data_IF_990382774980
#
_entry.id   IF_990382774980
#
_cell.length_a   1.000
_cell.length_b   1.000
_cell.length_c   1.000
_cell.angle_alpha   90.00
_cell.angle_beta   90.00
_cell.angle_gamma   90.00
#
_symmetry.space_group_name_H-M   'P 1'
#
loop_
_entity.id
_entity.type
_entity.pdbx_description
1 polymer ?
#
# COMPACT_ATOMS: atom_id res chain seq x y z
N UNK A 1 -60.59 4.33 47.84
CA UNK A 1 -60.39 4.78 46.85
C UNK A 1 -58.78 5.29 46.65
N UNK A 2 -58.01 4.65 46.39
CA UNK A 2 -56.90 5.47 46.32
C UNK A 2 -56.99 6.66 44.80
N UNK A 3 -57.10 7.84 45.15
CA UNK A 3 -57.11 8.65 43.76
C UNK A 3 -55.54 8.14 43.15
N UNK A 4 -55.41 7.94 41.93
CA UNK A 4 -54.60 8.33 40.99
C UNK A 4 -53.76 10.04 40.61
N UNK A 5 -52.61 10.45 41.43
CA UNK A 5 -52.29 11.41 41.32
C UNK A 5 -52.53 12.24 40.09
N UNK A 6 -52.88 13.48 40.13
CA UNK A 6 -53.24 14.14 38.62
C UNK A 6 -51.55 14.44 38.03
N UNK A 7 -50.18 13.91 39.09
CA UNK A 7 -48.77 13.42 38.67
C UNK A 7 -48.73 12.35 37.59
N UNK A 8 -49.15 11.26 38.19
CA UNK A 8 -49.37 9.81 37.60
C UNK A 8 -50.02 9.96 36.07
N UNK A 9 -50.90 10.59 35.87
CA UNK A 9 -52.11 11.06 34.68
C UNK A 9 -51.28 11.80 33.82
N UNK A 10 -50.65 12.84 34.50
CA UNK A 10 -49.75 13.49 32.95
C UNK A 10 -48.59 12.85 32.83
N UNK A 11 -47.42 12.07 33.86
CA UNK A 11 -46.45 11.03 33.27
C UNK A 11 -47.13 10.19 32.04
N UNK A 12 -48.16 9.20 32.41
CA UNK A 12 -48.88 8.28 31.57
C UNK A 12 -49.37 9.07 30.52
N UNK A 13 -49.98 10.20 30.10
CA UNK A 13 -50.32 11.01 29.02
C UNK A 13 -48.70 11.69 28.09
N UNK A 14 -47.94 11.81 28.75
CA UNK A 14 -46.86 11.79 28.37
C UNK A 14 -46.01 10.86 27.46
N UNK A 15 -45.46 9.66 28.38
CA UNK A 15 -45.42 8.53 27.64
C UNK A 15 -46.43 8.03 26.90
N UNK A 16 -47.49 8.24 26.66
CA UNK A 16 -48.37 7.69 25.42
C UNK A 16 -48.27 8.20 24.49
N UNK A 17 -48.10 9.80 24.48
CA UNK A 17 -47.62 10.78 23.67
C UNK A 17 -46.70 10.46 22.98
N UNK A 18 -45.34 10.28 23.68
CA UNK A 18 -43.87 9.76 23.06
C UNK A 18 -43.98 8.17 22.42
N UNK A 19 -44.46 7.57 23.07
CA UNK A 19 -45.18 5.91 21.91
C UNK A 19 -46.05 6.60 20.84
N UNK A 20 -46.91 6.86 21.00
CA UNK A 20 -47.52 7.72 19.36
C UNK A 20 -46.94 8.31 18.44
N UNK A 21 -46.26 9.05 18.89
CA UNK A 21 -44.71 9.88 17.88
C UNK A 21 -43.83 9.27 17.51
N UNK A 22 -43.54 7.72 18.19
CA UNK A 22 -42.05 6.92 17.71
C UNK A 22 -42.88 6.11 17.09
N UNK A 23 -44.79 5.67 17.07
CA UNK A 23 -44.71 4.79 15.98
C UNK A 23 -45.15 5.26 14.71
N UNK A 24 -45.36 6.70 14.72
CA UNK A 24 -46.09 7.94 13.58
C UNK A 24 -44.64 8.05 12.96
N UNK A 25 -43.58 8.48 13.78
CA UNK A 25 -42.26 8.03 12.73
C UNK A 25 -42.27 6.78 12.07
N UNK A 26 -41.77 5.54 12.89
CA UNK A 26 -41.53 4.45 12.29
C UNK A 26 -42.55 4.15 10.99
N UNK A 27 -43.85 4.32 10.88
CA UNK A 27 -44.62 4.27 10.15
C UNK A 27 -44.39 5.54 8.71
N UNK A 28 -43.71 6.53 8.78
CA UNK A 28 -43.45 7.31 8.39
C UNK A 28 -42.23 7.12 7.31
N UNK A 29 -41.33 6.59 7.98
CA UNK A 29 -40.13 5.93 7.73
C UNK A 29 -40.37 4.74 7.19
N UNK A 30 -40.77 3.59 7.64
CA UNK A 30 -41.40 2.51 6.36
C UNK A 30 -42.17 2.95 5.42
N UNK A 31 -43.43 3.74 4.94
CA UNK A 31 -44.00 4.32 4.31
C UNK A 31 -42.76 4.96 2.88
N UNK A 32 -41.83 5.82 3.60
CA UNK A 32 -40.78 6.61 2.51
C UNK A 32 -40.02 5.35 1.91
N UNK A 33 -39.80 4.95 2.70
CA UNK A 33 -38.87 3.48 1.90
C UNK A 33 -39.20 2.51 1.46
N UNK A 34 -40.84 2.53 1.36
CA UNK A 34 -41.83 1.62 0.43
C UNK A 34 -41.98 2.28 -0.86
N UNK A 35 -41.99 3.69 -0.76
CA UNK A 35 -41.84 5.02 -1.57
C UNK A 35 -40.62 4.71 -2.64
N UNK A 36 -39.47 4.62 -2.04
CA UNK A 36 -38.07 4.76 -2.73
C UNK A 36 -38.05 3.58 -3.52
N UNK A 37 -38.51 1.81 -2.72
CA UNK A 37 -38.38 0.65 -2.92
C UNK A 37 -39.02 0.86 -4.57
N UNK A 38 -40.33 1.28 -4.33
CA UNK A 38 -40.76 1.11 -5.45
C UNK A 38 -40.63 2.31 -6.70
N UNK A 39 -40.04 3.19 -6.36
CA UNK A 39 -39.33 4.20 -7.08
C UNK A 39 -38.04 3.55 -8.09
N UNK A 40 -37.18 2.80 -7.16
CA UNK A 40 -36.03 1.75 -7.36
C UNK A 40 -36.72 0.84 -8.40
N UNK A 41 -37.67 0.09 -8.29
CA UNK A 41 -38.00 -0.94 -8.59
C UNK A 41 -38.83 -0.58 -10.45
N UNK A 42 -39.56 0.74 -10.15
CA UNK A 42 -39.72 0.89 -11.55
C UNK A 42 -38.58 1.54 -12.45
N UNK A 43 -37.46 2.29 -11.84
CA UNK A 43 -36.65 2.35 -12.84
C UNK A 43 -35.71 1.42 -13.28
N UNK A 44 -35.56 -0.03 -12.41
CA UNK A 44 -34.98 -1.13 -12.96
C UNK A 44 -35.47 -1.42 -14.08
N UNK A 45 -37.14 -1.50 -14.24
CA UNK A 45 -37.94 -2.08 -15.21
C UNK A 45 -38.05 -1.46 -16.30
N UNK A 46 -37.65 0.33 -16.10
CA UNK A 46 -37.54 0.86 -17.61
C UNK A 46 -36.46 0.69 -17.77
N UNK A 47 -35.09 0.70 -17.34
CA UNK A 47 -33.70 0.39 -17.80
C UNK A 47 -34.13 -1.20 -18.43
N UNK A 48 -34.17 -2.15 -17.73
CA UNK A 48 -34.43 -3.73 -18.37
C UNK A 48 -35.14 -3.36 -19.60
N UNK A 49 -36.56 -2.52 -20.16
CA UNK A 49 -37.13 -2.00 -20.84
C UNK A 49 -36.36 -2.00 -22.06
N UNK A 50 -35.63 -0.46 -22.03
CA UNK A 50 -34.84 -0.14 -22.82
C UNK A 50 -33.45 -1.29 -23.42
N UNK A 51 -33.04 -2.15 -22.26
CA UNK A 51 -32.01 -2.88 -22.67
C UNK A 51 -32.90 -3.90 -24.31
N UNK A 52 -33.75 -3.99 -23.45
CA UNK A 52 -34.59 -5.24 -24.82
C UNK A 52 -35.05 -4.02 -26.20
N UNK A 53 -35.41 -3.28 -26.08
CA UNK A 53 -35.37 -2.57 -27.32
C UNK A 53 -34.18 -2.34 -27.86
N UNK A 54 -33.21 -2.07 -27.57
CA UNK A 54 -31.81 -1.94 -27.97
C UNK A 54 -31.23 -3.07 -28.75
N UNK A 55 -31.62 -4.41 -27.50
CA UNK A 55 -31.38 -5.99 -28.31
C UNK A 55 -32.53 -5.67 -29.78
N UNK A 56 -33.40 -5.45 -29.81
CA UNK A 56 -34.32 -5.86 -30.71
C UNK A 56 -33.84 -4.86 -31.78
N UNK A 57 -33.91 -3.55 -31.78
CA UNK A 57 -33.00 -3.01 -32.68
C UNK A 57 -31.86 -3.21 -33.71
N UNK A 58 -30.88 -3.68 -33.01
CA UNK A 58 -29.88 -4.66 -33.21
C UNK A 58 -30.07 -6.11 -33.89
N UNK A 59 -30.51 -6.30 -33.66
CA UNK A 59 -31.53 -7.84 -34.13
C UNK A 59 -32.04 -7.54 -35.30
N UNK A 60 -32.24 -6.48 -35.57
CA UNK A 60 -33.60 -6.06 -36.98
C UNK A 60 -32.35 -5.59 -38.11
N UNK A 61 -31.37 -4.51 -37.84
CA UNK A 61 -30.21 -4.15 -38.58
C UNK A 61 -29.35 -5.39 -38.82
N UNK A 62 -29.12 -6.07 -38.16
CA UNK A 62 -28.39 -7.44 -37.90
C UNK A 62 -28.69 -8.51 -39.16
N UNK A 63 -30.19 -9.04 -38.76
CA UNK A 63 -30.53 -9.44 -40.07
C UNK A 63 -31.14 -8.96 -41.54
N UNK A 64 -31.44 -8.02 -41.34
CA UNK A 64 -31.43 -6.90 -42.68
C UNK A 64 -30.35 -6.98 -43.58
N UNK A 65 -28.89 -6.45 -42.80
CA UNK A 65 -27.43 -6.76 -43.14
C UNK A 65 -27.26 -8.03 -43.69
N UNK A 66 -27.65 -8.97 -43.02
CA UNK A 66 -27.11 -10.67 -43.44
C UNK A 66 -27.78 -11.06 -44.34
N UNK A 67 -29.23 -10.54 -43.92
CA UNK A 67 -30.41 -11.21 -45.49
C UNK A 67 -29.52 -10.69 -46.34
N UNK A 68 -29.21 -9.26 -46.95
CA UNK A 68 -28.75 -8.77 -48.37
C UNK A 68 -27.65 -9.40 -48.41
N UNK A 69 -26.64 -9.83 -47.66
CA UNK A 69 -25.07 -10.77 -47.62
C UNK A 69 -25.48 -11.80 -48.26
N UNK A 70 -26.44 -12.90 -47.71
CA UNK A 70 -26.54 -13.85 -48.36
C UNK A 70 -27.26 -14.22 -49.65
N UNK A 71 -28.03 -12.76 -50.22
CA UNK A 71 -28.97 -12.64 -51.46
C UNK A 71 -28.05 -12.23 -52.26
N UNK A 72 -26.76 -11.63 -51.89
CA UNK A 72 -25.87 -11.01 -52.65
C UNK A 72 -24.64 -12.40 -53.09
N UNK A 73 -24.89 -13.37 -52.33
CA UNK A 73 -23.97 -14.33 -52.47
C UNK A 73 -24.50 -15.47 -52.94
N UNK A 74 -25.99 -15.52 -53.38
CA UNK A 74 -26.87 -16.56 -54.06
C UNK A 74 -27.18 -15.86 -55.56
N UNK A 75 -26.59 -14.87 -55.87
CA UNK A 75 -26.97 -13.99 -57.22
C UNK A 75 -25.86 -13.86 -57.90
N UNK A 76 -24.47 -13.92 -56.73
CA UNK A 76 -23.04 -13.85 -57.34
C UNK A 76 -22.63 -15.39 -58.32
N UNK A 77 -23.14 -16.64 -56.85
CA UNK A 77 -22.92 -17.79 -57.11
C UNK A 77 -23.97 -18.28 -58.25
N UNK A 78 -25.17 -17.89 -58.09
CA UNK A 78 -26.21 -18.11 -59.62
C UNK A 78 -26.54 -19.71 -59.28
N UNK A 79 -26.41 -20.06 -57.80
CA UNK A 79 -26.97 -21.34 -57.54
C UNK A 79 -28.29 -21.88 -57.55
N UNK A 80 -29.26 -20.53 -57.75
CA UNK A 80 -30.93 -20.87 -57.52
C UNK A 80 -31.01 -20.82 -59.68
N UNK A 81 -30.06 -21.11 -60.26
CA UNK A 81 -30.49 -21.29 -61.94
C UNK A 81 -29.24 -22.79 -61.94
N UNK A 82 -28.69 -22.83 -61.51
CA UNK A 82 -27.75 -24.25 -61.72
C UNK A 82 -28.55 -25.60 -60.91
N UNK A 83 -28.80 -25.21 -59.82
CA UNK A 83 -29.09 -26.10 -58.45
C UNK A 83 -30.93 -26.31 -58.56
N UNK A 84 -31.58 -25.27 -58.62
CA UNK A 84 -33.20 -25.16 -59.00
C UNK A 84 -33.97 -24.69 -60.04
N UNK A 85 -32.99 -24.86 -61.27
CA UNK A 85 -33.28 -24.43 -62.23
C UNK A 85 -34.63 -23.16 -62.34
N UNK A 86 -34.37 -22.26 -62.59
CA UNK A 86 -35.33 -21.07 -61.38
C UNK A 86 -34.81 -19.64 -61.87
N UNK A 87 -35.39 -18.84 -62.33
CA UNK A 87 -35.03 -17.51 -62.16
C UNK A 87 -34.88 -16.90 -60.93
N UNK A 88 -33.98 -15.47 -61.61
CA UNK A 88 -33.16 -14.89 -60.40
C UNK A 88 -34.54 -14.45 -59.44
N UNK A 89 -35.74 -13.93 -60.23
CA UNK A 89 -37.16 -13.76 -60.03
C UNK A 89 -38.35 -14.53 -59.06
N UNK A 90 -38.17 -15.51 -59.45
CA UNK A 90 -38.11 -17.02 -59.01
C UNK A 90 -38.09 -17.12 -57.44
N UNK A 91 -36.70 -17.23 -57.56
CA UNK A 91 -35.97 -17.19 -56.30
C UNK A 91 -36.44 -16.11 -55.24
N UNK A 92 -36.17 -14.82 -55.76
CA UNK A 92 -36.59 -13.54 -54.72
C UNK A 92 -38.46 -13.95 -54.15
N UNK A 93 -39.14 -14.04 -54.96
CA UNK A 93 -40.59 -14.91 -54.82
C UNK A 93 -40.70 -15.79 -54.08
N UNK A 94 -39.93 -17.04 -54.40
CA UNK A 94 -39.69 -18.41 -53.16
C UNK A 94 -39.17 -17.77 -51.90
N UNK A 95 -38.66 -16.85 -51.62
CA UNK A 95 -37.76 -16.16 -50.12
C UNK A 95 -38.93 -15.02 -49.60
N UNK A 96 -39.90 -14.89 -50.43
CA UNK A 96 -40.48 -14.03 -49.60
C UNK A 96 -40.10 -12.27 -50.55
N UNK A 97 -38.93 -11.97 -51.17
CA UNK A 97 -38.97 -10.55 -51.19
C UNK A 97 -38.81 -10.32 -52.44
N UNK A 98 -39.40 -8.56 -52.79
CA UNK A 98 -39.32 -7.96 -53.91
C UNK A 98 -37.69 -7.83 -54.59
N UNK A 99 -38.21 -8.59 -55.96
CA UNK A 99 -36.80 -8.14 -56.70
C UNK A 99 -36.41 -7.47 -57.19
N UNK A 100 -37.65 -6.40 -57.18
CA UNK A 100 -36.73 -4.97 -57.56
C UNK A 100 -36.09 -4.33 -56.11
N UNK A 101 -36.15 -4.43 -54.97
CA UNK A 101 -36.20 -3.57 -54.07
C UNK A 101 -34.99 -4.63 -53.64
N UNK A 102 -34.73 -5.96 -53.68
CA UNK A 102 -33.64 -6.55 -53.08
C UNK A 102 -32.33 -5.86 -54.73
N UNK A 103 -32.48 -6.07 -55.80
CA UNK A 103 -31.59 -5.19 -56.86
C UNK A 103 -31.02 -3.96 -56.39
N UNK A 104 -32.12 -3.37 -56.30
CA UNK A 104 -31.31 -1.75 -55.43
C UNK A 104 -30.84 -1.76 -54.88
N UNK A 105 -30.92 -2.27 -53.45
CA UNK A 105 -30.30 -2.51 -52.12
C UNK A 105 -29.16 -3.43 -52.15
N UNK A 106 -28.62 -4.04 -53.63
CA UNK A 106 -27.74 -4.77 -53.57
C UNK A 106 -26.69 -3.90 -54.29
N UNK A 107 -27.34 -3.24 -55.15
CA UNK A 107 -26.40 -2.28 -56.03
C UNK A 107 -25.87 -1.06 -55.16
N UNK A 108 -26.63 -0.75 -53.71
CA UNK A 108 -25.32 -0.26 -52.91
C UNK A 108 -26.00 -0.33 -51.48
N UNK A 109 -24.94 -1.35 -50.69
CA UNK A 109 -24.99 -2.19 -49.71
C UNK A 109 -24.60 -0.92 -48.28
N UNK A 110 -23.81 -0.12 -48.78
CA UNK A 110 -23.24 0.72 -48.03
C UNK A 110 -23.85 1.48 -46.45
N UNK A 111 -25.23 1.64 -46.93
CA UNK A 111 -26.34 2.59 -45.72
C UNK A 111 -26.37 1.01 -44.82
N UNK A 112 -26.74 0.08 -45.55
CA UNK A 112 -27.49 -1.14 -44.58
C UNK A 112 -25.89 -1.11 -43.53
N UNK A 113 -24.73 -1.18 -44.16
CA UNK A 113 -23.53 -1.83 -43.49
C UNK A 113 -23.08 -0.56 -42.56
N UNK A 114 -23.72 0.93 -42.87
CA UNK A 114 -23.70 1.89 -41.79
C UNK A 114 -24.22 1.80 -40.36
N UNK A 115 -25.50 1.89 -41.22
CA UNK A 115 -27.03 1.33 -40.29
C UNK A 115 -26.23 0.47 -39.29
N UNK A 116 -25.63 -0.92 -39.80
CA UNK A 116 -25.43 -2.15 -39.03
C UNK A 116 -24.42 -1.40 -37.74
N UNK A 117 -23.09 -0.82 -38.16
CA UNK A 117 -22.25 -0.76 -37.85
C UNK A 117 -22.43 0.40 -36.07
N UNK A 118 -23.40 1.30 -36.96
CA UNK A 118 -23.85 2.45 -35.50
C UNK A 118 -24.38 1.66 -34.97
N UNK A 119 -25.47 0.65 -35.08
CA UNK A 119 -26.16 0.08 -33.86
C UNK A 119 -25.33 -1.25 -33.34
N UNK A 120 -24.45 -1.64 -34.13
CA UNK A 120 -23.73 -2.10 -33.32
C UNK A 120 -22.95 -1.88 -32.02
N UNK A 121 -21.97 -0.21 -32.83
CA UNK A 121 -21.24 0.72 -31.99
C UNK A 121 -22.18 1.06 -30.81
N UNK A 122 -23.43 1.17 -31.25
CA UNK A 122 -24.37 1.64 -30.15
C UNK A 122 -24.74 0.14 -28.89
N UNK A 123 -24.99 -0.53 -28.99
CA UNK A 123 -25.36 -1.91 -28.71
C UNK A 123 -24.28 -2.32 -27.74
N UNK A 124 -22.91 -2.92 -28.13
CA UNK A 124 -22.23 -3.38 -27.89
C UNK A 124 -20.66 -2.16 -26.84
N UNK A 125 -20.90 -0.92 -26.93
CA UNK A 125 -20.06 -0.54 -26.79
C UNK A 125 -18.35 -0.20 -27.60
N UNK A 126 -18.71 -1.39 -28.13
CA UNK A 126 -17.30 -1.13 -29.28
C UNK A 126 -17.21 -1.16 -30.72
N UNK A 127 -16.44 -0.54 -31.74
CA UNK A 127 -16.41 -0.95 -33.07
C UNK A 127 -16.05 -2.03 -33.78
N UNK A 128 -16.66 -2.62 -34.52
CA UNK A 128 -16.47 -3.91 -35.01
C UNK A 128 -14.82 -3.99 -35.71
N UNK A 129 -14.34 -2.94 -36.07
CA UNK A 129 -12.99 -3.50 -36.38
C UNK A 129 -12.23 -3.47 -35.30
N UNK A 130 -12.65 -3.00 -34.03
CA UNK A 130 -11.85 -3.62 -32.70
C UNK A 130 -12.11 -4.90 -32.02
N UNK A 131 -13.24 -5.26 -32.65
CA UNK A 131 -12.89 -6.42 -32.47
C UNK A 131 -12.17 -7.35 -32.89
N UNK A 132 -11.96 -7.36 -34.39
CA UNK A 132 -11.11 -8.04 -35.14
C UNK A 132 -9.67 -8.45 -34.55
N UNK A 133 -9.25 -7.49 -33.82
CA UNK A 133 -7.63 -7.07 -33.21
C UNK A 133 -8.09 -7.21 -31.51
N UNK A 134 -8.91 -7.61 -31.31
CA UNK A 134 -9.19 -7.91 -29.49
C UNK A 134 -8.80 -9.44 -28.92
N UNK A 135 -7.88 -9.03 -28.47
CA UNK A 135 -7.05 -10.46 -27.80
C UNK A 135 -5.28 -10.87 -28.43
N UNK A 136 -5.38 -10.24 -29.31
CA UNK A 136 -3.71 -10.49 -30.19
C UNK A 136 -2.26 -9.94 -29.19
N UNK A 137 -1.65 -10.46 -29.04
CA UNK A 137 -0.62 -9.75 -28.38
C UNK A 137 0.40 -8.89 -29.23
N UNK A 138 0.54 -8.30 -29.32
CA UNK A 138 0.90 -7.00 -30.36
C UNK A 138 2.49 -6.99 -29.78
N UNK A 139 3.44 -7.11 -30.59
CA UNK A 139 4.81 -6.89 -30.53
C UNK A 139 4.89 -5.79 -31.35
N UNK A 140 5.69 -5.02 -31.08
CA UNK A 140 6.03 -3.65 -31.89
C UNK A 140 6.66 -3.88 -33.54
N UNK A 141 7.59 -5.54 -33.20
CA UNK A 141 7.69 -5.83 -34.75
C UNK A 141 7.18 -6.62 -35.55
N UNK A 142 5.61 -6.68 -35.08
CA UNK A 142 4.65 -7.26 -35.87
C UNK A 142 4.02 -6.63 -37.27
N UNK A 143 4.08 -5.14 -37.27
CA UNK A 143 3.54 -4.67 -38.19
C UNK A 143 4.70 -3.87 -38.93
N UNK A 144 4.51 -4.29 -40.65
CA UNK A 144 5.44 -3.42 -41.49
C UNK A 144 4.86 -2.80 -42.70
N UNK A 145 5.23 -1.62 -42.71
CA UNK A 145 4.72 -0.37 -43.94
C UNK A 145 5.24 -0.91 -44.95
N UNK A 146 4.83 -1.62 -45.93
CA UNK A 146 5.25 -1.87 -47.63
C UNK A 146 4.62 -1.78 -48.38
N UNK A 147 4.83 -1.25 -49.56
CA UNK A 147 4.17 -0.96 -50.75
C UNK A 147 3.04 -0.42 -50.51
N UNK A 148 3.06 0.47 -49.70
CA UNK A 148 1.59 1.48 -49.62
C UNK A 148 0.42 0.23 -48.92
N UNK A 149 1.01 -0.26 -48.12
CA UNK A 149 -0.29 -1.40 -47.55
C UNK A 149 0.75 -1.60 -45.97
N UNK A 150 0.08 -1.82 -44.96
CA UNK A 150 0.48 -2.08 -43.46
C UNK A 150 0.23 -3.77 -43.68
N UNK A 151 1.28 -4.66 -43.80
CA UNK A 151 1.50 -5.73 -43.17
C UNK A 151 1.74 -6.21 -41.78
N UNK A 152 0.48 -6.95 -41.46
CA UNK A 152 0.33 -7.43 -39.71
C UNK A 152 0.05 -8.45 -39.94
N UNK A 153 0.85 -9.24 -39.29
CA UNK A 153 0.19 -10.90 -38.96
C UNK A 153 0.13 -11.44 -40.16
N UNK A 154 0.56 -11.55 -41.32
CA UNK A 154 0.49 -12.13 -42.42
C UNK A 154 -0.59 -11.10 -43.61
N UNK A 155 -1.69 -10.59 -43.26
CA UNK A 155 -2.36 -9.45 -43.23
C UNK A 155 -2.24 -8.45 -44.12
N UNK A 156 -2.17 -7.98 -45.43
CA UNK A 156 -1.76 -7.10 -46.20
C UNK A 156 -3.00 -6.03 -46.01
N UNK A 157 -3.19 -5.00 -45.46
CA UNK A 157 -4.24 -3.67 -45.02
C UNK A 157 -3.75 -2.43 -46.15
N UNK A 158 -4.15 -2.27 -47.30
CA UNK A 158 -3.84 -0.97 -48.13
C UNK A 158 -4.37 0.20 -47.80
N UNK A 159 -3.43 0.94 -47.78
CA UNK A 159 -3.56 2.76 -47.30
C UNK A 159 -4.27 3.03 -48.38
N UNK A 160 -5.57 2.74 -48.10
CA UNK A 160 -6.29 3.73 -49.14
C UNK A 160 -7.61 4.59 -47.62
N UNK A 161 -8.29 5.16 -48.42
CA UNK A 161 -9.60 5.62 -47.66
C UNK A 161 -10.62 4.84 -47.48
N UNK A 162 -10.91 3.85 -48.11
CA UNK A 162 -11.66 2.53 -47.70
C UNK A 162 -11.72 1.64 -46.82
N UNK A 163 -9.97 1.86 -46.17
CA UNK A 163 -9.45 1.17 -44.76
C UNK A 163 -9.04 1.88 -43.75
N UNK A 164 -9.33 2.96 -43.96
CA UNK A 164 -8.99 3.95 -42.68
C UNK A 164 -9.33 3.88 -41.65
N UNK A 165 -10.50 3.07 -41.35
CA UNK A 165 -11.01 2.69 -40.05
C UNK A 165 -10.43 1.45 -39.39
N UNK A 166 -9.69 0.83 -40.58
CA UNK A 166 -8.84 -0.80 -39.93
C UNK A 166 -7.60 -0.40 -39.74
N UNK A 167 -6.74 0.90 -40.33
CA UNK A 167 -5.25 1.47 -39.95
C UNK A 167 -5.49 2.00 -38.56
N UNK A 168 -6.67 2.82 -38.30
CA UNK A 168 -7.12 3.26 -36.89
C UNK A 168 -7.31 2.53 -35.61
N UNK A 169 -8.05 1.31 -36.03
CA UNK A 169 -8.75 0.39 -35.07
C UNK A 169 -6.67 -0.63 -34.85
N UNK A 170 -6.41 -0.69 -35.53
CA UNK A 170 -4.73 -1.37 -35.77
C UNK A 170 -3.97 -0.38 -35.04
N UNK A 171 -4.18 0.58 -35.02
CA UNK A 171 -3.01 1.99 -34.42
C UNK A 171 -3.71 1.98 -32.72
N UNK A 172 -4.64 1.92 -32.56
CA UNK A 172 -5.39 1.77 -31.70
C UNK A 172 -4.63 0.69 -30.61
N UNK A 173 -5.25 -0.42 -31.18
CA UNK A 173 -4.40 -1.57 -30.46
C UNK A 173 -3.19 -1.76 -29.92
N UNK A 174 -2.23 -1.25 -30.90
CA UNK A 174 -0.95 -1.13 -30.89
C UNK A 174 -0.46 -0.14 -29.45
N UNK A 175 -1.51 0.94 -29.51
CA UNK A 175 -0.66 1.71 -28.99
C UNK A 175 -1.24 1.15 -27.23
N UNK A 176 -2.26 0.62 -26.88
CA UNK A 176 -2.66 -0.40 -25.94
C UNK A 176 -1.58 -1.12 -25.76
N UNK A 177 -1.30 -1.80 -26.42
CA UNK A 177 -0.43 -3.01 -25.95
C UNK A 177 1.15 -2.80 -25.71
N UNK A 178 1.33 -1.38 -25.97
CA UNK A 178 2.41 -1.01 -25.69
C UNK A 178 2.33 0.05 -24.55
N UNK A 179 1.23 0.75 -24.54
CA UNK A 179 1.13 1.07 -22.96
C UNK A 179 0.83 -0.17 -21.86
N UNK A 180 0.25 -1.47 -22.25
CA UNK A 180 0.70 -2.18 -21.06
C UNK A 180 1.55 -2.86 -20.95
N UNK A 181 2.29 -3.20 -21.84
CA UNK A 181 4.08 -3.35 -21.87
C UNK A 181 4.75 -2.85 -21.09
N UNK A 182 4.31 -1.44 -20.93
CA UNK A 182 5.38 -0.38 -20.16
C UNK A 182 5.18 -0.38 -18.79
N UNK A 183 3.97 -0.33 -18.38
CA UNK A 183 3.28 -0.66 -17.35
C UNK A 183 3.56 -1.62 -16.36
N UNK A 184 3.90 -3.35 -16.92
CA UNK A 184 4.22 -3.86 -16.68
C UNK A 184 6.30 -3.83 -16.81
N UNK A 185 6.99 -3.50 -17.31
CA UNK A 185 8.49 -2.95 -17.57
C UNK A 185 8.33 -1.83 -16.34
N UNK A 186 7.56 -1.28 -15.83
CA UNK A 186 7.79 -0.12 -14.73
C UNK A 186 7.17 -0.89 -13.43
N UNK A 187 6.31 -1.95 -13.50
CA UNK A 187 5.88 -2.71 -12.47
C UNK A 187 7.11 -3.81 -11.86
N UNK A 188 7.93 -4.26 -13.27
CA UNK A 188 9.01 -5.33 -12.74
C UNK A 188 9.85 -4.52 -12.59
N UNK A 189 10.64 -3.35 -12.80
CA UNK A 189 11.36 -2.01 -11.98
C UNK A 189 11.20 -1.91 -10.79
N UNK A 190 10.34 -1.48 -10.65
CA UNK A 190 10.09 -1.31 -9.12
C UNK A 190 10.13 -1.87 -8.36
N UNK A 191 9.49 -3.17 -8.60
CA UNK A 191 10.08 -4.63 -7.62
C UNK A 191 11.39 -5.05 -7.95
N UNK A 192 12.18 -5.40 -8.24
CA UNK A 192 13.27 -4.90 -8.62
C UNK A 192 14.84 -4.17 -7.86
N UNK A 193 13.84 -3.17 -7.82
CA UNK A 193 13.99 -1.60 -7.40
C UNK A 193 14.22 -2.50 -5.65
N UNK A 194 12.88 -2.62 -5.40
CA UNK A 194 12.78 -3.13 -3.74
C UNK A 194 13.46 -4.29 -3.19
N UNK A 195 13.79 -5.02 -4.03
CA UNK A 195 14.59 -6.24 -4.05
C UNK A 195 15.98 -5.83 -3.86
N UNK A 196 16.47 -5.10 -4.78
CA UNK A 196 17.67 -4.46 -4.75
C UNK A 196 18.29 -3.62 -2.99
N UNK A 197 16.87 -2.71 -2.96
CA UNK A 197 17.37 -1.80 -1.67
C UNK A 197 17.31 -3.53 -0.35
N UNK A 198 16.28 -3.77 -0.31
CA UNK A 198 16.10 -5.38 0.49
C UNK A 198 17.50 -6.09 0.51
N UNK A 199 18.76 -6.78 -0.62
CA UNK A 199 20.08 -6.71 -0.54
C UNK A 199 20.63 -6.16 0.05
N UNK A 200 20.84 -4.73 -0.60
CA UNK A 200 21.91 -4.07 0.20
C UNK A 200 21.55 -3.96 1.63
N UNK A 201 20.47 -3.48 2.49
CA UNK A 201 20.21 -4.07 4.12
C UNK A 201 20.34 -5.21 4.64
N UNK A 202 20.62 -6.38 4.17
CA UNK A 202 20.69 -7.59 4.55
C UNK A 202 22.36 -7.38 4.32
N UNK A 203 23.12 -7.14 3.31
CA UNK A 203 24.77 -6.60 3.07
C UNK A 203 25.60 -5.85 3.77
N UNK A 204 24.35 -5.06 4.49
CA UNK A 204 25.23 -3.79 5.23
C UNK A 204 25.20 -4.44 6.72
N UNK A 205 23.67 -5.38 7.14
CA UNK A 205 24.13 -6.15 8.12
C UNK A 205 25.01 -6.87 8.91
N UNK A 206 25.10 -7.76 7.47
CA UNK A 206 25.89 -8.73 7.59
C UNK A 206 27.65 -8.56 8.12
N UNK A 207 27.72 -7.05 6.84
CA UNK A 207 28.89 -6.26 7.01
C UNK A 207 29.22 -5.96 8.35
N UNK A 208 28.26 -5.35 8.91
CA UNK A 208 28.55 -5.02 10.72
C UNK A 208 28.75 -6.00 11.70
N UNK A 209 27.69 -6.90 11.06
CA UNK A 209 27.91 -8.46 11.66
C UNK A 209 29.48 -9.15 11.81
N UNK A 210 29.74 -8.90 10.48
CA UNK A 210 31.52 -9.54 10.50
C UNK A 210 32.06 -8.74 10.88
N UNK A 211 31.85 -7.25 11.27
CA UNK A 211 33.07 -6.40 11.68
C UNK A 211 32.94 -6.32 13.54
N UNK A 212 31.83 -6.96 14.09
CA UNK A 212 31.88 -7.21 14.99
C UNK A 212 32.16 -8.45 15.72
N UNK A 213 32.15 -9.62 14.51
CA UNK A 213 33.05 -10.56 15.11
C UNK A 213 34.12 -10.92 14.40
N UNK A 214 35.19 -10.34 14.04
CA UNK A 214 36.30 -9.70 13.62
C UNK A 214 36.82 -9.01 14.80
N UNK A 215 35.97 -7.86 15.49
CA UNK A 215 36.65 -7.70 16.69
C UNK A 215 36.23 -8.22 18.18
N UNK A 216 35.40 -9.40 17.96
CA UNK A 216 35.54 -10.31 19.01
C UNK A 216 36.87 -11.21 18.73
N UNK A 217 37.21 -11.67 17.72
CA UNK A 217 38.45 -12.54 17.35
C UNK A 217 39.87 -12.03 17.89
N UNK A 218 40.38 -10.67 17.92
CA UNK A 218 41.52 -10.30 17.88
C UNK A 218 41.50 -9.74 19.52
N UNK A 219 42.25 -11.23 20.37
CA UNK A 219 42.65 -10.89 21.46
C UNK A 219 41.69 -11.48 22.82
N UNK A 220 42.05 -12.88 23.13
CA UNK A 220 42.31 -13.01 24.43
C UNK A 220 42.77 -14.82 24.39
N UNK A 221 43.96 -14.70 24.82
CA UNK A 221 44.22 -16.11 24.65
C UNK A 221 43.78 -17.21 25.79
N UNK A 222 42.54 -16.75 25.93
CA UNK A 222 41.45 -17.24 26.92
C UNK A 222 40.91 -18.49 26.92
N UNK A 223 40.83 -19.21 27.98
CA UNK A 223 39.79 -20.43 27.54
C UNK A 223 38.72 -20.33 27.07
N UNK A 224 37.89 -21.47 26.49
CA UNK A 224 36.36 -21.20 25.84
C UNK A 224 35.70 -20.64 27.04
N UNK A 225 35.94 -21.40 28.51
CA UNK A 225 35.30 -21.18 30.00
C UNK A 225 35.68 -19.94 30.70
N UNK A 226 36.58 -19.22 30.30
CA UNK A 226 37.01 -18.02 31.01
C UNK A 226 36.22 -16.84 29.85
N UNK A 227 35.89 -17.31 28.55
CA UNK A 227 35.33 -16.33 27.74
C UNK A 227 33.88 -16.36 28.17
N UNK A 228 33.27 -17.25 28.24
CA UNK A 228 32.08 -17.79 28.54
C UNK A 228 32.20 -16.53 29.65
N UNK A 229 32.63 -16.43 31.04
CA UNK A 229 32.92 -16.15 32.00
C UNK A 229 32.53 -14.65 32.03
N UNK A 230 33.50 -13.94 30.66
CA UNK A 230 33.04 -12.54 30.72
C UNK A 230 32.53 -12.00 29.33
N UNK A 231 31.41 -13.10 28.97
CA UNK A 231 30.68 -12.86 28.12
C UNK A 231 29.34 -12.21 28.93
N UNK A 232 29.43 -13.56 30.25
CA UNK A 232 28.37 -13.34 31.24
C UNK A 232 28.05 -12.12 31.83
N UNK A 233 29.33 -11.62 31.83
CA UNK A 233 29.90 -10.50 32.67
C UNK A 233 30.09 -9.30 32.24
N UNK A 234 29.80 -8.88 30.73
CA UNK A 234 29.75 -8.32 30.04
C UNK A 234 28.44 -7.93 29.79
N UNK A 235 27.09 -9.04 29.49
CA UNK A 235 25.33 -8.75 29.34
C UNK A 235 24.98 -8.57 30.97
N UNK A 236 25.66 -8.96 32.03
CA UNK A 236 25.07 -8.14 33.58
C UNK A 236 25.61 -6.66 33.26
N UNK A 237 26.31 -6.43 32.70
CA UNK A 237 26.79 -5.08 32.60
C UNK A 237 26.08 -4.32 31.89
N UNK A 238 25.65 -4.64 30.55
CA UNK A 238 25.08 -3.94 30.03
C UNK A 238 23.35 -4.45 30.24
N UNK A 239 22.97 -4.91 30.88
CA UNK A 239 21.84 -5.01 31.97
C UNK A 239 21.14 -3.76 32.97
N UNK A 240 22.49 -3.83 33.90
CA UNK A 240 22.81 -2.97 34.90
C UNK A 240 22.38 -1.72 34.25
N UNK A 241 23.54 -1.24 33.62
CA UNK A 241 23.36 0.06 32.43
C UNK A 241 21.91 0.68 31.87
N UNK A 242 21.54 -0.42 31.00
CA UNK A 242 20.10 -0.32 30.69
C UNK A 242 18.80 -0.07 32.25
N UNK A 243 18.72 -1.22 32.80
CA UNK A 243 18.32 -0.87 33.72
C UNK A 243 18.17 1.05 34.55
N UNK A 244 19.10 1.48 34.70
CA UNK A 244 19.73 2.85 35.11
C UNK A 244 19.24 3.49 33.94
N UNK A 245 19.72 3.60 32.80
CA UNK A 245 19.38 4.23 32.00
C UNK A 245 17.91 4.18 31.37
N UNK A 246 17.00 3.22 31.86
CA UNK A 246 15.46 3.30 31.63
C UNK A 246 15.16 3.73 32.97
N UNK A 247 15.19 3.94 33.77
CA UNK A 247 15.22 5.08 35.35
C UNK A 247 14.86 6.75 34.78
N UNK A 248 16.19 6.32 34.07
CA UNK A 248 16.76 8.31 33.96
C UNK A 248 15.92 8.72 32.47
N UNK A 249 15.20 7.58 31.76
CA UNK A 249 13.99 7.97 30.74
C UNK A 249 12.57 8.17 31.63
N UNK A 250 12.17 7.37 32.44
CA UNK A 250 10.83 7.83 33.41
C UNK A 250 11.26 8.87 34.24
N UNK A 251 11.86 8.82 34.96
CA UNK A 251 12.19 10.12 35.55
C UNK A 251 12.91 11.19 35.44
N UNK A 252 12.61 12.05 34.88
CA UNK A 252 13.40 13.06 33.73
C UNK A 252 13.61 14.56 35.15
N UNK A 253 15.03 14.62 35.78
CA UNK A 253 15.29 15.88 36.79
C UNK A 253 14.21 17.05 36.56
N UNK A 254 13.93 17.50 35.60
CA UNK A 254 13.64 18.94 35.49
C UNK A 254 11.81 18.89 35.13
N UNK A 255 11.13 17.74 34.97
CA UNK A 255 9.82 17.38 34.88
C UNK A 255 9.21 16.50 36.05
N UNK A 256 10.08 15.77 36.68
CA UNK A 256 9.59 15.01 37.71
C UNK A 256 9.58 15.51 39.40
N UNK A 257 8.15 15.13 39.92
CA UNK A 257 8.04 16.36 41.25
C UNK A 257 9.03 15.93 42.35
N UNK A 258 9.45 16.67 43.14
CA UNK A 258 10.42 16.54 44.26
C UNK A 258 10.07 15.26 45.06
N UNK A 259 8.98 15.25 45.04
CA UNK A 259 9.24 13.43 46.04
C UNK A 259 9.63 12.44 45.34
N UNK A 260 9.66 12.64 43.81
CA UNK A 260 10.07 11.62 42.86
C UNK A 260 11.73 11.59 42.88
N UNK A 261 12.06 12.87 42.89
CA UNK A 261 13.76 13.18 42.58
C UNK A 261 14.27 12.67 44.40
N UNK A 262 13.55 13.07 45.34
CA UNK A 262 14.51 12.63 46.17
C UNK A 262 14.20 11.19 46.61
N UNK A 263 13.06 10.55 46.43
CA UNK A 263 13.31 9.12 46.36
C UNK A 263 14.09 8.79 45.51
N UNK A 264 14.30 8.76 44.64
CA UNK A 264 15.32 8.56 43.18
C UNK A 264 16.54 8.73 43.56
N UNK A 265 17.02 9.92 44.40
CA UNK A 265 17.92 9.90 45.25
C UNK A 265 18.70 8.92 46.18
N UNK A 266 17.59 8.55 47.09
CA UNK A 266 18.29 7.50 48.08
C UNK A 266 18.02 6.10 46.97
N UNK A 267 17.02 5.97 46.24
CA UNK A 267 17.55 4.70 45.70
C UNK A 267 19.16 4.46 45.14
N UNK A 268 19.21 5.61 44.39
CA UNK A 268 20.78 5.35 44.10
C UNK A 268 22.08 5.23 45.44
N UNK A 269 21.75 5.67 46.46
CA UNK A 269 22.37 5.34 47.32
C UNK A 269 21.95 4.06 48.21
N UNK A 270 21.03 3.67 47.77
CA UNK A 270 21.15 2.43 48.15
C UNK A 270 21.55 0.94 47.29
N UNK A 271 21.21 1.68 46.11
CA UNK A 271 21.82 0.94 44.92
C UNK A 271 23.82 1.05 45.15
N UNK A 272 24.40 1.87 45.66
CA UNK A 272 25.68 2.28 45.81
C UNK A 272 26.07 1.28 47.10
N UNK A 273 25.37 1.30 48.13
CA UNK A 273 25.79 0.81 49.06
C UNK A 273 25.42 -1.23 48.97
N UNK A 274 24.48 -1.91 48.39
CA UNK A 274 24.43 -3.35 47.97
C UNK A 274 25.88 -3.06 47.41
N UNK A 275 26.11 -2.23 46.15
CA UNK A 275 27.02 -2.55 45.56
C UNK A 275 28.42 -2.81 46.12
N UNK A 276 28.33 -2.06 47.04
CA UNK A 276 29.72 -2.12 47.94
C UNK A 276 29.84 -3.32 49.27
N UNK A 277 28.70 -3.63 49.12
CA UNK A 277 28.68 -4.99 50.50
C UNK A 277 29.06 -5.84 49.95
N UNK A 278 28.63 -6.10 48.42
CA UNK A 278 29.10 -7.49 47.63
C UNK A 278 30.34 -7.17 47.31
N UNK A 279 31.10 -5.88 46.95
CA UNK A 279 32.40 -6.31 47.05
C UNK A 279 33.18 -6.31 47.91
N UNK A 280 32.92 -5.99 49.34
CA UNK A 280 33.49 -6.06 50.40
C UNK A 280 33.41 -7.78 50.41
N UNK A 281 32.28 -8.34 50.21
CA UNK A 281 31.99 -9.58 50.48
C UNK A 281 33.06 -10.55 49.66
N UNK A 282 33.49 -10.15 48.46
CA UNK A 282 34.05 -10.50 47.44
C UNK A 282 35.42 -10.53 47.66
N UNK A 283 35.90 -9.13 48.45
CA UNK A 283 37.35 -9.23 48.79
C UNK A 283 37.16 -10.20 49.98
N UNK A 284 36.42 -10.53 50.68
CA UNK A 284 36.76 -11.69 51.66
C UNK A 284 37.31 -12.91 51.49
N UNK A 285 36.69 -12.82 50.18
CA UNK A 285 36.79 -14.49 49.55
C UNK A 285 38.02 -15.03 48.49
N UNK A 286 38.51 -13.46 48.36
CA UNK A 286 40.00 -13.02 47.42
C UNK A 286 41.14 -12.73 48.73
N UNK A 287 40.77 -12.70 49.76
CA UNK A 287 41.81 -12.87 50.93
C UNK A 287 43.21 -13.40 50.76
N UNK A 288 43.02 -14.53 50.88
CA UNK A 288 44.08 -15.72 50.36
C UNK A 288 44.61 -15.68 48.58
N UNK A 289 43.89 -15.04 47.48
CA UNK A 289 44.33 -15.66 46.56
C UNK A 289 45.63 -14.75 46.16
N UNK A 290 46.65 -15.01 45.74
CA UNK A 290 48.15 -14.55 45.57
C UNK A 290 48.16 -13.82 44.57
N UNK A 291 47.44 -13.15 43.73
CA UNK A 291 47.51 -12.44 42.92
C UNK A 291 45.46 -11.99 42.69
N UNK A 292 45.47 -10.80 43.52
CA UNK A 292 44.21 -9.64 43.42
C UNK A 292 44.96 -8.70 42.80
N UNK A 293 44.33 -8.12 41.34
CA UNK A 293 45.35 -6.61 40.73
C UNK A 293 44.95 -5.96 41.50
N UNK A 294 43.86 -5.42 42.35
CA UNK A 294 43.74 -4.64 43.18
C UNK A 294 43.22 -4.67 44.49
N UNK A 295 43.91 -4.70 46.10
CA UNK A 295 43.90 -4.04 46.67
C UNK A 295 43.28 -2.55 46.05
N UNK A 296 42.22 -2.27 46.10
CA UNK A 296 42.04 -0.62 45.82
C UNK A 296 41.23 -0.21 47.18
N UNK A 297 42.09 0.17 48.57
CA UNK A 297 41.18 0.66 49.54
C UNK A 297 40.11 1.86 48.92
N UNK A 298 39.27 2.74 49.58
CA UNK A 298 38.14 3.69 48.62
C UNK A 298 38.87 4.91 48.41
N UNK A 299 40.14 5.30 49.35
CA UNK A 299 41.15 6.29 48.67
C UNK A 299 42.10 6.16 47.70
N UNK A 300 41.95 4.61 46.57
CA UNK A 300 42.61 4.33 45.68
C UNK A 300 42.04 4.34 44.82
N UNK A 301 40.57 4.93 44.43
CA UNK A 301 39.40 4.34 43.17
C UNK A 301 40.42 4.90 42.08
N UNK A 302 40.59 4.00 41.11
CA UNK A 302 41.65 4.35 39.56
C UNK A 302 40.50 5.39 39.05
N UNK A 303 41.23 6.26 38.09
CA UNK A 303 40.40 7.64 37.54
C UNK A 303 39.28 6.37 37.09
N UNK A 304 38.01 7.54 36.34
CA UNK A 304 37.03 6.50 35.71
C UNK A 304 37.49 6.15 34.48
N UNK A 305 38.42 6.17 33.43
CA UNK A 305 38.76 5.71 32.25
C UNK A 305 39.69 4.77 32.30
N UNK A 306 40.34 4.19 33.68
CA UNK A 306 41.06 3.25 33.68
C UNK A 306 40.12 2.06 34.12
N UNK A 307 39.04 2.51 34.55
CA UNK A 307 37.53 1.61 35.42
C UNK A 307 36.54 1.27 34.13
N UNK A 308 37.04 1.74 32.88
CA UNK A 308 36.06 1.97 31.96
C UNK A 308 36.66 1.12 30.71
N UNK A 309 37.73 1.46 30.57
CA UNK A 309 39.33 0.51 30.12
C UNK A 309 39.10 -1.25 30.60
N UNK A 310 38.74 -1.25 31.49
CA UNK A 310 39.42 -2.74 32.20
C UNK A 310 37.53 -3.46 32.28
N UNK A 311 36.60 -2.90 32.42
CA UNK A 311 35.42 -3.59 31.84
C UNK A 311 35.03 -4.32 30.79
N UNK A 312 34.40 -5.81 30.49
CA UNK A 312 34.39 -6.52 29.56
C UNK A 312 33.32 -5.61 28.77
N UNK A 313 32.19 -4.82 29.15
CA UNK A 313 31.37 -4.76 27.67
C UNK A 313 32.14 -3.60 27.09
N UNK A 314 32.77 -2.74 27.85
CA UNK A 314 34.03 -1.07 27.46
C UNK A 314 35.53 -0.88 27.61
N UNK A 315 35.71 -2.38 27.31
CA UNK A 315 37.33 -2.67 27.02
C UNK A 315 37.87 -1.73 25.73
N UNK A 316 38.47 -1.16 26.34
CA UNK A 316 39.35 0.34 25.24
C UNK A 316 38.37 1.22 24.77
N UNK A 317 37.33 1.54 25.88
CA UNK A 317 36.45 3.04 25.28
C UNK A 317 37.54 4.08 26.48
N UNK A 318 38.55 3.31 27.65
CA UNK A 318 38.58 4.14 28.49
C UNK A 318 38.75 6.23 27.99
N UNK A 319 39.52 6.05 26.90
CA UNK A 319 40.13 7.10 26.45
C UNK A 319 38.48 8.48 25.65
N UNK A 320 37.88 7.27 24.65
CA UNK A 320 37.13 7.80 24.42
C UNK A 320 35.65 8.70 25.61
N UNK A 321 35.60 7.56 26.43
CA UNK A 321 35.00 8.19 27.96
C UNK A 321 35.62 9.14 29.09
N UNK A 322 36.64 9.98 28.52
CA UNK A 322 37.49 10.50 29.38
C UNK A 322 37.04 12.05 28.12
N UNK A 323 37.34 11.70 27.04
CA UNK A 323 36.68 12.81 26.12
C UNK A 323 35.52 13.19 26.18
N UNK A 324 34.40 12.06 26.68
CA UNK A 324 32.95 12.98 26.68
C UNK A 324 32.87 13.29 28.04
N UNK A 325 33.92 13.00 29.17
CA UNK A 325 33.49 13.49 30.35
C UNK A 325 34.19 14.81 30.06
N UNK A 326 35.13 15.49 29.79
CA UNK A 326 35.76 16.67 29.72
C UNK A 326 35.29 18.05 28.70
N UNK A 327 34.14 16.63 27.39
CA UNK A 327 33.39 17.94 26.84
C UNK A 327 32.28 18.42 27.62
N UNK A 328 31.74 17.01 28.57
CA UNK A 328 30.57 17.45 29.05
C UNK A 328 30.78 18.83 30.76
N UNK A 329 31.66 18.73 31.00
CA UNK A 329 32.68 19.80 32.33
C UNK A 329 32.80 20.89 31.87
N UNK A 330 33.41 21.06 30.22
CA UNK A 330 33.42 22.64 29.69
C UNK A 330 31.83 23.21 29.54
N UNK A 331 31.15 22.17 28.49
CA UNK A 331 30.10 22.74 28.77
C UNK A 331 29.03 23.20 29.84
N UNK A 332 29.58 22.59 30.96
CA UNK A 332 28.86 22.68 31.92
C UNK A 332 29.07 24.31 32.55
N UNK A 333 30.62 24.21 32.42
CA UNK A 333 31.47 25.56 32.72
C UNK A 333 31.33 27.04 32.05
N UNK A 334 30.71 26.98 30.34
CA UNK A 334 30.43 27.76 29.59
C UNK A 334 28.66 27.99 29.72
N UNK A 335 28.50 27.18 30.39
CA UNK A 335 26.48 28.03 31.12
C UNK A 335 26.52 28.05 31.97
N UNK A 336 27.31 28.41 33.08
CA UNK A 336 27.60 29.62 34.24
C UNK A 336 28.89 30.63 33.76
N UNK A 337 28.60 31.71 33.48
CA UNK A 337 28.73 33.23 33.47
C UNK A 337 27.98 34.01 33.22
N UNK A 338 26.60 34.56 34.26
CA UNK A 338 26.02 35.22 34.25
C UNK A 338 25.09 35.56 35.20
N UNK A 339 25.82 35.49 36.77
CA UNK A 339 24.62 35.81 37.60
C UNK A 339 25.69 35.55 39.12
N UNK A 340 26.15 36.29 39.29
CA UNK A 340 27.33 36.82 40.43
C UNK A 340 27.99 38.07 40.62
N UNK A 341 27.34 39.43 39.88
CA UNK A 341 27.99 40.64 40.61
C UNK A 341 26.33 41.71 40.47
N UNK A 342 26.02 41.61 41.15
CA UNK A 342 24.85 42.72 42.06
C UNK A 342 24.80 42.72 44.08
N UNK A 343 25.33 43.68 44.37
CA UNK A 343 24.51 43.75 45.60
C UNK A 343 25.93 44.51 46.73
N UNK A 344 26.51 45.42 45.83
CA UNK A 344 26.97 46.81 47.06
C UNK A 344 25.95 47.45 46.93
N UNK A 345 25.74 48.43 48.34
CA UNK A 345 25.29 49.25 48.57
C UNK A 345 23.75 49.92 48.71
N UNK A 346 22.94 50.18 49.89
CA UNK A 346 22.53 51.26 49.78
C UNK A 346 22.35 51.64 51.71
N UNK A 347 22.78 52.34 52.13
CA UNK A 347 22.81 52.75 53.54
C UNK A 347 21.84 53.50 53.69
N UNK A 348 21.41 53.77 55.12
CA UNK A 348 21.07 55.09 55.95
C UNK A 348 19.69 54.90 56.19
N UNK A 349 18.75 55.05 56.70
CA UNK A 349 18.49 55.77 57.88
C UNK A 349 18.75 55.92 59.17
#
# INVERSE_FOLDING_TARGET
>A
MKGSSDADKLVKNYSDAAESREIMKRDIEKSAEAIQKEKEDAIANVYEMAGKIKVTNFQKSQSAFFGLLMLKQVKESKEYRSKMNMTWEQFCEYVGVDRRRVDEQLIDLKPFRTEFLADFASFSGCQINKVKYLGEAISADSAKIADNAIIYNGETIPLDADHKDEIQALLETLEESHKAEKDEAEATIKTKDRLIKAKEKVINQMERDLQRLERKVELTDLTEEEQDAINLLAQVQIDFLKGISDIKKKIIPHQAPEIALRQLYFLYIFIGKIVMEERLALHEEYRNAEEVPWEIMEEEIPPDDVLVANMPATHMMGKAYKDKIEKRRTAKEKIEPAGSKKGDGNGTA
#
